data_IF_886032747138
#
_entry.id   IF_886032747138
#
_cell.length_a   1.000
_cell.length_b   1.000
_cell.length_c   1.000
_cell.angle_alpha   90.00
_cell.angle_beta   90.00
_cell.angle_gamma   90.00
#
_symmetry.space_group_name_H-M   'P 1'
#
loop_
_entity.id
_entity.type
_entity.pdbx_description
1 polymer ?
#
# COMPACT_ATOMS: atom_id res chain seq x y z
N UNK A 1 11.21 -2.76 13.39
CA UNK A 1 9.70 -1.97 13.37
C UNK A 1 8.49 -2.84 12.75
N UNK A 2 7.64 -2.69 14.10
CA UNK A 2 6.07 -3.82 14.07
C UNK A 2 5.18 -3.25 12.66
N UNK A 3 4.16 -3.76 12.63
CA UNK A 3 3.54 -3.59 11.19
C UNK A 3 3.01 -2.43 11.68
N UNK A 4 2.31 -1.98 13.01
CA UNK A 4 1.50 -0.57 13.05
C UNK A 4 2.54 0.61 12.29
N UNK A 5 3.78 0.27 12.98
CA UNK A 5 4.45 1.61 12.69
C UNK A 5 4.75 1.66 11.13
N UNK A 6 4.91 0.15 10.39
CA UNK A 6 5.33 0.33 8.97
C UNK A 6 3.83 0.84 8.35
N UNK A 7 2.31 0.23 8.72
CA UNK A 7 0.81 1.27 8.54
C UNK A 7 1.34 2.58 8.29
N UNK A 8 1.86 3.37 10.08
CA UNK A 8 1.52 4.71 9.62
C UNK A 8 2.81 5.58 9.07
N UNK A 9 4.00 4.98 8.62
CA UNK A 9 4.88 5.18 7.77
C UNK A 9 4.08 4.80 6.40
N UNK A 10 3.23 4.48 5.42
CA UNK A 10 2.96 4.28 4.36
C UNK A 10 1.82 5.34 4.09
N UNK A 11 0.92 5.21 5.41
CA UNK A 11 0.08 6.51 5.36
C UNK A 11 0.09 7.41 5.60
N UNK A 12 1.14 8.23 6.15
CA UNK A 12 1.74 9.73 6.45
C UNK A 12 2.58 9.67 5.04
N UNK A 13 3.22 8.80 4.32
CA UNK A 13 3.70 9.72 2.77
C UNK A 13 2.35 9.47 1.92
N UNK A 14 1.29 8.89 1.74
CA UNK A 14 0.09 9.18 0.87
C UNK A 14 -0.75 10.69 2.05
N UNK A 15 -0.93 10.60 2.68
CA UNK A 15 -1.63 11.72 3.77
C UNK A 15 -0.73 13.18 3.31
N UNK A 16 0.29 13.34 3.45
CA UNK A 16 1.36 13.72 3.36
C UNK A 16 1.26 14.71 2.23
N UNK A 17 1.02 13.71 1.17
CA UNK A 17 1.13 14.63 -0.53
C UNK A 17 0.03 14.85 -1.11
N UNK A 18 -1.18 14.81 -0.61
CA UNK A 18 -2.79 14.79 -1.17
C UNK A 18 -2.66 16.28 -1.51
N UNK A 19 -1.94 16.96 -0.72
CA UNK A 19 -2.24 18.81 -1.04
C UNK A 19 -1.86 19.31 -2.41
N UNK A 20 -0.77 18.13 -2.75
CA UNK A 20 0.19 18.62 -3.65
C UNK A 20 -0.19 17.66 -5.15
N UNK A 21 -0.47 16.48 -4.59
CA UNK A 21 -1.43 15.14 -5.84
C UNK A 21 -1.54 15.95 -6.75
N UNK A 22 -1.53 14.91 -8.09
CA UNK A 22 -2.20 14.95 -9.22
C UNK A 22 -3.64 14.16 -8.88
N UNK A 23 -4.99 14.36 -9.81
CA UNK A 23 -5.27 13.20 -9.61
C UNK A 23 -5.22 11.93 -9.69
N UNK A 24 -4.63 11.36 -10.70
CA UNK A 24 -3.60 10.22 -10.59
C UNK A 24 -3.16 9.57 -9.39
N UNK A 25 -2.22 10.42 -8.85
CA UNK A 25 -1.62 10.21 -7.32
C UNK A 25 -2.93 10.06 -6.33
N UNK A 26 -3.96 10.81 -6.41
CA UNK A 26 -4.87 10.79 -5.38
C UNK A 26 -5.63 9.38 -5.28
N UNK A 27 -6.21 9.22 -6.49
CA UNK A 27 -6.82 7.77 -6.67
C UNK A 27 -5.82 6.70 -6.64
N UNK A 28 -4.31 6.83 -6.75
CA UNK A 28 -3.80 5.67 -6.38
C UNK A 28 -3.36 5.13 -4.97
N UNK A 29 -3.40 6.71 -4.34
CA UNK A 29 -2.97 6.83 -2.60
C UNK A 29 -4.17 6.23 -2.15
N UNK A 30 -5.21 7.09 -2.38
CA UNK A 30 -6.48 6.09 -1.71
C UNK A 30 -7.35 4.61 -2.07
N UNK A 31 -6.78 3.98 -3.33
CA UNK A 31 -6.90 2.90 -4.11
C UNK A 31 -5.99 2.23 -2.58
N UNK A 32 -4.47 2.04 -2.32
CA UNK A 32 -3.94 1.67 -1.96
C UNK A 32 -3.55 2.17 -0.40
N UNK A 33 -4.40 2.68 0.02
CA UNK A 33 -4.49 3.30 1.96
C UNK A 33 -6.06 1.63 2.09
N UNK A 34 -6.44 1.96 1.02
CA UNK A 34 -7.88 0.53 1.97
C UNK A 34 -7.05 -1.19 1.64
N UNK A 35 -6.24 -1.29 0.68
CA UNK A 35 -5.43 -2.35 0.39
C UNK A 35 -4.16 -2.40 1.89
N UNK A 36 -3.65 -1.56 2.20
CA UNK A 36 -2.86 -1.31 3.20
C UNK A 36 -3.31 -1.99 4.40
N UNK A 37 -4.12 -0.79 5.05
CA UNK A 37 -5.61 -1.15 6.70
C UNK A 37 -5.68 -2.65 6.14
N UNK A 38 -6.47 -2.92 5.39
CA UNK A 38 -6.96 -4.49 5.32
C UNK A 38 -5.81 -5.38 5.81
N UNK A 39 -4.60 -5.12 4.88
CA UNK A 39 -3.37 -6.12 4.78
C UNK A 39 -3.17 -6.39 6.34
N UNK A 40 -2.77 -4.86 7.22
CA UNK A 40 -2.19 -4.87 8.60
C UNK A 40 -3.46 -5.59 9.50
N UNK A 41 -5.27 -5.26 9.32
CA UNK A 41 -5.75 -5.74 9.99
C UNK A 41 -5.96 -7.20 10.01
N UNK A 42 -5.74 -7.66 8.46
CA UNK A 42 -5.27 -8.92 8.29
C UNK A 42 -4.28 -10.31 9.23
N UNK A 43 -3.48 -9.40 9.26
CA UNK A 43 -2.35 -9.70 9.62
C UNK A 43 -2.21 -9.80 10.84
N UNK A 44 -2.97 -8.64 12.06
CA UNK A 44 -3.07 -9.09 13.04
C UNK A 44 -3.96 -9.92 13.38
N UNK A 45 -5.16 -10.37 12.85
CA UNK A 45 -5.44 -11.25 13.46
C UNK A 45 -5.48 -12.64 13.27
N UNK A 46 -4.37 -12.62 11.80
CA UNK A 46 -3.78 -13.98 11.78
C UNK A 46 -2.82 -14.41 12.39
N UNK A 47 -2.04 -13.44 13.51
CA UNK A 47 -0.93 -13.35 14.58
C UNK A 47 0.04 -13.32 13.27
N UNK A 48 0.19 -12.69 12.42
CA UNK A 48 1.37 -12.46 11.50
C UNK A 48 1.68 -11.19 11.82
N UNK A 49 2.38 -10.44 12.61
CA UNK A 49 3.15 -9.65 13.08
C UNK A 49 4.60 -8.81 12.06
N UNK A 50 4.96 -9.63 11.35
CA UNK A 50 6.10 -9.09 10.37
C UNK A 50 5.95 -7.88 9.09
N UNK A 51 6.13 -7.14 9.17
CA UNK A 51 6.57 -6.73 7.63
C UNK A 51 6.12 -6.90 6.36
N UNK A 52 7.30 -7.99 6.55
CA UNK A 52 6.64 -8.53 5.19
C UNK A 52 5.37 -9.75 4.99
N UNK A 53 4.70 -10.06 6.14
CA UNK A 53 3.84 -10.58 6.00
C UNK A 53 2.30 -9.62 5.32
N UNK A 54 2.99 -7.99 6.02
CA UNK A 54 1.84 -6.70 5.39
C UNK A 54 2.49 -7.00 3.65
N UNK A 55 3.62 -6.82 4.14
CA UNK A 55 4.00 -6.41 2.44
C UNK A 55 2.93 -7.88 0.98
N UNK A 56 3.45 -8.96 1.84
CA UNK A 56 2.60 -10.47 0.99
C UNK A 56 1.52 -10.20 0.34
N UNK A 57 0.42 -9.67 1.75
CA UNK A 57 -0.57 -9.62 1.78
C UNK A 57 -1.46 -8.51 0.81
N UNK A 58 -0.54 -7.25 0.97
CA UNK A 58 -1.42 -6.10 0.08
C UNK A 58 -0.94 -6.57 -1.42
N UNK A 59 0.09 -7.49 -1.34
CA UNK A 59 0.60 -7.93 -3.44
C UNK A 59 -0.06 -8.88 -3.52
N UNK A 60 -0.74 -9.79 -2.95
CA UNK A 60 -1.95 -10.92 -3.09
C UNK A 60 -3.14 -9.86 -3.58
N UNK A 61 -3.37 -9.38 -2.37
CA UNK A 61 -4.66 -8.34 -2.71
C UNK A 61 -4.66 -7.58 -4.24
N UNK A 62 -3.96 -6.74 -4.40
CA UNK A 62 -3.60 -6.03 -5.48
C UNK A 62 -3.65 -7.00 -6.78
N UNK A 63 -3.08 -8.46 -6.97
CA UNK A 63 -3.40 -9.19 -7.61
C UNK A 63 -4.43 -9.94 -7.88
N UNK A 64 -5.45 -10.23 -6.81
CA UNK A 64 -6.74 -10.47 -6.87
C UNK A 64 -7.66 -9.32 -7.63
N UNK A 65 -7.39 -8.15 -7.23
CA UNK A 65 -7.77 -7.11 -7.77
C UNK A 65 -7.87 -6.82 -8.91
N UNK A 66 -6.65 -6.70 -9.62
CA UNK A 66 -6.03 -6.98 -11.18
C UNK A 66 -6.94 -8.06 -12.37
N UNK A 67 -6.93 -9.64 -11.59
CA UNK A 67 -7.71 -10.37 -11.71
C UNK A 67 -8.96 -10.64 -12.11
N UNK A 68 -9.60 -9.83 -10.89
CA UNK A 68 -11.16 -10.06 -10.86
C UNK A 68 -11.23 -8.44 -12.02
N UNK A 69 -10.59 -7.90 -12.60
CA UNK A 69 -10.78 -6.84 -13.40
C UNK A 69 -11.50 -5.44 -12.91
N UNK A 70 -11.01 -4.87 -11.69
CA UNK A 70 -11.11 -3.68 -11.13
C UNK A 70 -10.36 -2.50 -11.80
N UNK A 71 -9.15 -2.86 -12.28
CA UNK A 71 -8.31 -2.12 -12.50
C UNK A 71 -7.99 -1.71 -14.21
N UNK A 72 -7.85 -1.57 -15.15
CA UNK A 72 -7.56 -1.15 -16.28
C UNK A 72 -6.08 -1.34 -16.31
N UNK A 73 -5.36 -1.58 -17.72
CA UNK A 73 -3.89 -1.50 -17.55
C UNK A 73 -3.29 0.04 -17.20
N UNK A 74 -3.57 1.27 -17.73
CA UNK A 74 -3.22 2.17 -16.72
C UNK A 74 -2.84 2.20 -15.64
N UNK A 75 -4.37 1.93 -15.20
CA UNK A 75 -4.64 2.27 -13.59
C UNK A 75 -3.61 1.14 -13.27
N UNK A 76 -3.32 -0.17 -13.30
CA UNK A 76 -2.57 -1.03 -12.66
C UNK A 76 -1.17 -0.80 -12.62
N UNK A 77 -0.51 -0.17 -13.93
CA UNK A 77 0.43 0.66 -14.05
C UNK A 77 1.14 1.65 -12.70
N UNK A 78 -0.28 2.61 -12.38
CA UNK A 78 -0.22 3.46 -11.61
C UNK A 78 -0.11 2.93 -10.21
N UNK A 79 -0.91 2.55 -9.92
CA UNK A 79 -1.13 1.66 -8.51
C UNK A 79 0.14 0.91 -8.54
N UNK A 80 0.69 0.02 -9.15
CA UNK A 80 1.69 -0.88 -8.52
C UNK A 80 3.21 0.03 -8.76
N UNK A 81 3.20 1.16 -9.58
CA UNK A 81 4.11 2.02 -9.16
C UNK A 81 4.17 2.78 -8.55
N UNK A 82 3.22 3.19 -7.76
CA UNK A 82 3.05 4.15 -6.31
C UNK A 82 3.41 2.96 -5.62
N UNK A 83 2.99 2.03 -5.45
CA UNK A 83 2.78 1.22 -3.82
C UNK A 83 4.80 0.72 -4.27
N UNK A 84 5.48 0.59 -5.16
CA UNK A 84 6.79 0.62 -5.56
C UNK A 84 7.47 1.66 -4.60
N UNK A 85 7.20 2.83 -4.95
CA UNK A 85 7.53 4.52 -4.49
C UNK A 85 7.38 3.96 -3.07
N UNK A 86 6.16 3.85 -2.58
CA UNK A 86 5.58 3.59 -1.35
C UNK A 86 6.94 2.87 -0.28
N UNK A 87 7.11 1.50 -0.71
CA UNK A 87 7.85 1.03 -0.22
C UNK A 87 9.25 1.17 0.02
N UNK A 88 10.09 1.81 -1.10
CA UNK A 88 11.43 2.35 -0.97
C UNK A 88 11.34 3.38 0.09
N UNK A 89 10.44 4.19 0.19
CA UNK A 89 10.32 5.28 0.60
C UNK A 89 10.38 4.67 2.66
N UNK A 90 9.53 3.88 2.32
CA UNK A 90 9.10 3.20 4.56
C UNK A 90 10.35 2.37 4.54
N UNK A 91 10.95 1.64 3.67
CA UNK A 91 12.69 1.08 3.97
C UNK A 91 13.46 1.74 4.34
N UNK A 92 13.48 2.79 3.21
CA UNK A 92 14.60 3.86 3.44
C UNK A 92 14.61 4.33 4.48
N UNK A 93 13.26 4.88 5.15
CA UNK A 93 13.46 5.41 6.41
C UNK A 93 13.74 4.30 7.79
N UNK A 94 13.67 3.21 7.45
CA UNK A 94 13.72 2.09 8.87
C UNK A 94 15.31 2.10 8.90
N UNK A 95 16.15 2.46 7.98
CA UNK A 95 17.61 2.17 8.46
C UNK A 95 18.03 3.39 9.69
#
# INVERSE_FOLDING_TARGET
MNIFEFEQRLLNEIDGKVAEATNDQLFAGGYLRGHITLAVAQSEIAGRNHVRDVKARVKTSLNQAILSGELNDDDQKLVLGYWNQLLEKAEADAI
#
